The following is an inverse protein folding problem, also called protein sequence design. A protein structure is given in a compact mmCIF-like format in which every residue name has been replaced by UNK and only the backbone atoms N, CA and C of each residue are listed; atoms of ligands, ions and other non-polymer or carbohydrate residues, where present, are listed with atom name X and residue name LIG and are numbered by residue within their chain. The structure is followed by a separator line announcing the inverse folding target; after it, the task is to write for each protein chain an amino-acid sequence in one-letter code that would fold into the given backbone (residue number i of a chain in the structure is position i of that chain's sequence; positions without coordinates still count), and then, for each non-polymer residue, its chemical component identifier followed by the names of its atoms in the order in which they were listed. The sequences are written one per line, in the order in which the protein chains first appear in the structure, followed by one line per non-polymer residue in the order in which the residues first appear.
data_IF_624464390960
#
_entry.id   IF_624464390960
#
_cell.length_a   1.000
_cell.length_b   1.000
_cell.length_c   1.000
_cell.angle_alpha   90.00
_cell.angle_beta   90.00
_cell.angle_gamma   90.00
#
_symmetry.space_group_name_H-M   'P 1'
#
loop_
_entity.id
_entity.type
_entity.pdbx_description
1 polymer ?
#
# COMPACT_ATOMS: atom_id res chain seq x y z
N UNK A 1 -29.76 9.54 7.61
CA UNK A 1 -30.07 9.24 9.05
C UNK A 1 -29.15 7.96 9.25
N UNK A 2 -28.24 7.39 8.12
CA UNK A 2 -27.13 6.20 8.30
C UNK A 2 -25.71 6.27 8.65
N UNK A 3 -25.66 7.88 8.68
CA UNK A 3 -23.71 7.76 9.35
C UNK A 3 -24.20 8.54 10.32
N UNK A 4 -24.41 7.21 11.09
CA UNK A 4 -24.61 7.65 13.20
C UNK A 4 -23.39 6.14 13.18
N UNK A 5 -22.54 6.60 13.49
CA UNK A 5 -21.20 5.49 14.36
C UNK A 5 -21.23 4.42 13.70
N UNK A 6 -19.75 4.28 13.30
CA UNK A 6 -18.97 3.35 12.98
C UNK A 6 -17.83 4.59 13.72
N UNK A 7 -18.34 4.69 14.80
CA UNK A 7 -17.64 5.52 15.54
C UNK A 7 -16.82 5.19 16.93
N UNK A 8 -17.04 3.75 17.13
CA UNK A 8 -16.67 2.74 18.31
C UNK A 8 -15.45 1.76 18.13
N UNK A 9 -15.25 1.62 16.95
CA UNK A 9 -14.42 0.66 16.15
C UNK A 9 -12.69 1.73 16.10
N UNK A 10 -11.83 0.57 17.11
CA UNK A 10 -10.55 1.32 17.28
C UNK A 10 -9.59 1.00 16.02
N UNK A 11 -9.82 2.08 15.22
CA UNK A 11 -8.84 1.82 13.89
C UNK A 11 -7.15 1.67 14.27
N UNK A 12 -6.56 0.40 14.01
CA UNK A 12 -5.00 0.36 14.77
C UNK A 12 -4.51 0.33 13.48
N UNK A 13 -4.89 0.23 12.46
CA UNK A 13 -3.98 0.09 11.25
C UNK A 13 -4.70 0.35 9.69
N UNK A 14 -4.34 1.11 8.75
CA UNK A 14 -4.60 1.66 7.21
C UNK A 14 -3.54 1.03 6.70
N UNK A 15 -4.10 0.52 5.40
CA UNK A 15 -3.43 -0.02 4.17
C UNK A 15 -3.79 1.01 3.08
N UNK A 16 -2.71 1.53 2.46
CA UNK A 16 -3.11 2.53 1.46
C UNK A 16 -1.78 2.54 -0.07
N UNK A 17 -2.38 3.03 -1.24
CA UNK A 17 -1.53 3.05 -2.18
C UNK A 17 -0.29 4.74 -1.91
N UNK A 18 0.77 4.51 -2.20
CA UNK A 18 1.13 5.70 -2.68
C UNK A 18 1.16 6.88 -2.98
N UNK A 19 -0.05 7.78 -2.51
CA UNK A 19 -0.71 8.32 -2.79
C UNK A 19 -0.02 9.65 -2.09
N UNK A 20 0.75 11.17 -2.66
CA UNK A 20 0.51 12.13 -1.87
C UNK A 20 0.20 12.52 -1.28
N UNK A 21 0.03 12.62 0.08
CA UNK A 21 -0.83 13.62 1.46
C UNK A 21 -1.84 12.54 1.94
N UNK A 22 -2.34 11.19 1.39
CA UNK A 22 -3.06 9.95 2.35
C UNK A 22 -2.29 9.94 3.84
N UNK A 23 -0.92 9.62 3.65
CA UNK A 23 -0.32 9.19 4.74
C UNK A 23 -0.55 10.14 6.03
N UNK A 24 -0.43 12.16 5.21
CA UNK A 24 -0.63 13.22 6.43
C UNK A 24 -2.05 12.83 6.80
N UNK A 25 -2.90 12.98 5.52
CA UNK A 25 -4.36 13.09 6.13
C UNK A 25 -4.93 11.88 7.46
N UNK A 26 -4.44 10.31 6.97
CA UNK A 26 -4.48 9.51 7.65
C UNK A 26 -4.37 9.86 9.16
N UNK A 27 -3.16 10.27 9.57
CA UNK A 27 -1.81 10.68 10.70
C UNK A 27 -3.15 11.59 11.30
N UNK A 28 -3.52 13.24 10.72
CA UNK A 28 -4.63 13.60 11.45
C UNK A 28 -5.54 13.82 11.59
N UNK A 29 -6.31 13.03 11.05
CA UNK A 29 -7.74 12.42 10.91
C UNK A 29 -7.52 11.05 11.78
N UNK A 30 -6.63 10.03 12.20
CA UNK A 30 -7.17 9.38 13.11
C UNK A 30 -6.19 9.38 14.18
N UNK A 31 -5.05 9.67 14.28
CA UNK A 31 -4.46 9.89 14.95
C UNK A 31 -2.19 9.84 15.00
N UNK A 32 -1.46 10.41 15.20
CA UNK A 32 -0.33 9.63 14.77
C UNK A 32 0.29 8.18 15.36
N UNK A 33 -0.65 7.20 16.59
CA UNK A 33 -0.39 5.92 17.47
C UNK A 33 -1.08 4.87 15.79
N UNK A 34 -1.98 5.51 15.33
CA UNK A 34 -2.47 4.72 13.51
C UNK A 34 -0.94 4.14 12.84
N UNK A 35 -1.20 2.60 12.53
CA UNK A 35 0.07 2.25 12.13
C UNK A 35 -0.76 2.40 10.28
N UNK A 36 0.06 2.51 9.71
CA UNK A 36 -0.06 3.20 8.42
C UNK A 36 1.04 2.37 7.19
N UNK A 37 0.32 1.30 6.60
CA UNK A 37 1.26 0.27 5.91
C UNK A 37 0.43 0.58 4.30
N UNK A 38 1.91 0.44 3.68
CA UNK A 38 1.96 0.69 2.44
C UNK A 38 1.67 -0.40 1.10
N UNK A 39 0.52 -0.63 0.94
CA UNK A 39 -0.99 -1.94 0.10
C UNK A 39 0.74 -2.60 -0.45
N UNK A 40 0.68 -3.94 -0.92
CA UNK A 40 1.54 -4.43 -1.68
C UNK A 40 1.29 -4.49 -2.77
N UNK A 41 0.03 -5.07 -2.84
CA UNK A 41 -1.00 -4.74 -4.30
C UNK A 41 -0.62 -3.57 -5.01
N UNK A 42 -0.74 -2.56 -4.82
CA UNK A 42 -0.77 -1.39 -5.41
C UNK A 42 0.74 -1.32 -5.69
N UNK A 43 1.68 -1.15 -4.74
CA UNK A 43 3.20 -1.83 -4.90
C UNK A 43 3.86 -2.07 -6.02
N UNK A 44 2.90 -3.65 -6.48
CA UNK A 44 3.35 -4.69 -7.24
C UNK A 44 2.93 -3.77 -8.57
N UNK A 45 1.66 -3.64 -8.77
CA UNK A 45 1.32 -2.64 -9.91
C UNK A 45 2.28 -1.67 -10.35
N UNK A 46 2.81 -0.70 -9.37
CA UNK A 46 3.29 0.49 -9.48
C UNK A 46 4.72 0.00 -10.85
N UNK A 47 5.47 -1.18 -9.98
CA UNK A 47 6.33 -1.92 -10.39
C UNK A 47 6.25 -2.39 -11.63
N UNK A 48 5.53 -2.98 -12.31
CA UNK A 48 4.73 -3.19 -13.50
C UNK A 48 4.98 -2.05 -14.09
N UNK A 49 4.37 -0.58 -13.70
CA UNK A 49 4.20 0.27 -14.45
C UNK A 49 5.41 1.49 -14.46
N UNK A 50 6.37 1.06 -13.96
CA UNK A 50 7.87 1.05 -13.58
C UNK A 50 8.70 1.63 -15.15
N UNK A 51 9.43 2.75 -15.52
CA UNK A 51 10.50 3.09 -16.15
C UNK A 51 11.46 1.86 -15.69
N UNK A 52 11.50 0.89 -16.15
CA UNK A 52 12.12 -0.25 -15.83
C UNK A 52 12.61 -1.26 -16.29
N UNK A 53 13.88 -2.07 -16.84
CA UNK A 53 13.58 -3.41 -17.66
C UNK A 53 13.11 -4.38 -16.94
N UNK A 54 12.71 -5.22 -17.57
CA UNK A 54 11.67 -6.76 -16.84
C UNK A 54 12.74 -7.05 -15.98
N UNK A 55 13.85 -7.34 -16.08
CA UNK A 55 14.72 -8.11 -15.68
C UNK A 55 14.98 -7.06 -13.76
N UNK A 56 15.07 -5.79 -14.62
CA UNK A 56 14.56 -5.05 -12.86
C UNK A 56 13.62 -4.68 -12.17
N UNK A 57 12.76 -4.95 -13.17
CA UNK A 57 11.14 -5.09 -12.21
C UNK A 57 10.74 -6.57 -11.62
N UNK A 58 11.66 -7.39 -11.86
CA UNK A 58 12.30 -8.79 -11.56
C UNK A 58 12.55 -8.49 -9.88
N UNK A 59 14.13 -7.92 -10.03
CA UNK A 59 15.43 -7.70 -9.39
C UNK A 59 14.18 -6.62 -7.66
N UNK A 60 13.72 -5.73 -8.36
CA UNK A 60 12.63 -4.68 -7.24
C UNK A 60 11.68 -6.05 -6.22
N UNK A 61 11.00 -6.74 -7.19
CA UNK A 61 9.77 -7.54 -6.76
C UNK A 61 10.49 -8.22 -5.40
N UNK A 62 11.98 -9.33 -5.40
CA UNK A 62 12.62 -9.84 -4.88
C UNK A 62 13.21 -9.10 -3.60
N UNK A 63 13.27 -7.91 -3.99
CA UNK A 63 14.43 -7.10 -3.17
C UNK A 63 13.24 -6.55 -2.30
N UNK A 64 12.31 -6.28 -2.46
CA UNK A 64 10.94 -5.89 -1.91
C UNK A 64 10.39 -6.79 -1.01
N UNK A 65 10.38 -7.75 -1.48
CA UNK A 65 9.98 -8.95 -0.64
C UNK A 65 10.80 -9.27 0.59
N UNK A 66 11.90 -9.15 0.21
CA UNK A 66 12.91 -8.99 1.55
C UNK A 66 12.53 -7.90 2.38
N UNK A 67 12.65 -7.07 2.06
CA UNK A 67 12.60 -5.56 2.85
C UNK A 67 11.23 -5.96 3.34
N UNK A 68 10.20 -6.88 3.25
CA UNK A 68 8.82 -7.19 3.99
C UNK A 68 9.06 -7.81 5.13
N UNK A 69 10.29 -8.93 5.55
CA UNK A 69 10.68 -9.35 6.20
C UNK A 69 11.43 -8.71 7.39
N UNK A 70 11.43 -7.60 7.73
CA UNK A 70 12.29 -6.74 8.60
C UNK A 70 11.19 -6.64 9.59
N UNK A 71 11.56 -6.96 10.98
CA UNK A 71 10.88 -7.42 12.52
C UNK A 71 10.80 -5.48 12.58
N UNK A 72 11.28 -4.66 12.16
CA UNK A 72 11.07 -3.08 12.57
C UNK A 72 11.66 -1.81 11.67
N UNK A 73 11.30 -0.79 12.04
CA UNK A 73 11.78 0.46 11.12
C UNK A 73 13.30 0.73 11.10
N UNK A 74 13.93 -0.20 12.03
CA UNK A 74 15.55 0.33 12.34
C UNK A 74 16.25 -0.94 11.32
N UNK A 75 15.83 -2.09 11.12
CA UNK A 75 16.08 -3.31 10.02
C UNK A 75 16.11 -3.15 8.64
N UNK A 76 14.36 -2.37 8.42
CA UNK A 76 14.07 -2.11 7.01
C UNK A 76 14.54 -1.16 7.15
N UNK A 77 15.47 -0.02 7.23
CA UNK A 77 16.00 1.27 6.88
C UNK A 77 17.47 0.39 6.52
N UNK A 78 18.15 -0.61 7.70
CA UNK A 78 19.34 -1.58 7.25
C UNK A 78 19.46 -1.85 6.19
N UNK A 79 18.52 -2.45 5.54
CA UNK A 79 18.43 -3.22 4.57
C UNK A 79 18.34 -2.36 3.49
N UNK A 80 17.06 -1.83 3.30
CA UNK A 80 17.11 -0.34 1.85
C UNK A 80 18.09 0.41 1.69
N UNK A 81 19.05 0.43 2.94
CA UNK A 81 20.48 1.03 3.24
C UNK A 81 20.96 0.31 2.21
N UNK A 82 21.58 -0.80 2.17
CA UNK A 82 22.53 -2.22 2.03
C UNK A 82 21.77 -1.96 0.42
N UNK A 83 21.08 -2.34 0.05
CA UNK A 83 20.31 -2.35 -1.55
C UNK A 83 20.63 -0.87 -2.19
N UNK A 84 20.67 0.08 -1.57
CA UNK A 84 20.79 1.95 -2.34
C UNK A 84 22.59 2.07 -2.50
N UNK A 85 23.29 1.19 -1.09
CA UNK A 85 24.81 1.12 -1.50
C UNK A 85 25.65 0.26 -1.81
N UNK A 86 24.57 -1.02 -2.70
CA UNK A 86 24.93 -2.10 -3.28
C UNK A 86 25.64 -1.80 -4.63
N UNK A 87 27.14 -2.21 -4.77
CA UNK A 87 27.62 -1.80 -6.40
C UNK A 87 27.23 -2.55 -7.37
N UNK A 88 26.47 -3.53 -7.24
CA UNK A 88 25.84 -4.58 -8.25
C UNK A 88 24.55 -4.20 -8.56
N UNK A 89 23.98 -3.00 -7.43
CA UNK A 89 22.41 -2.80 -7.75
C UNK A 89 22.13 -2.05 -8.83
N UNK A 90 21.73 -1.94 -9.79
CA UNK A 90 21.56 -0.85 -10.83
C UNK A 90 21.18 0.02 -10.41
N UNK A 91 21.38 1.06 -11.19
CA UNK A 91 21.53 3.03 -10.67
C UNK A 91 19.44 3.33 -10.65
N UNK A 92 18.99 2.48 -11.46
CA UNK A 92 17.25 2.55 -11.42
C UNK A 92 16.47 1.92 -10.61
N UNK A 93 17.29 0.74 -10.03
CA UNK A 93 16.39 0.14 -9.27
C UNK A 93 16.83 0.68 -7.86
N UNK A 94 17.90 1.47 -7.53
CA UNK A 94 17.99 1.99 -6.24
C UNK A 94 17.17 3.27 -6.27
N UNK A 95 17.29 4.02 -7.74
CA UNK A 95 16.34 5.31 -7.83
C UNK A 95 14.84 4.83 -7.23
N UNK A 96 14.75 4.28 -7.66
CA UNK A 96 13.31 3.37 -7.76
C UNK A 96 12.51 3.11 -6.38
N UNK A 97 13.88 2.01 -5.81
CA UNK A 97 13.29 2.22 -4.25
C UNK A 97 13.49 2.86 -3.06
N UNK A 98 14.71 3.73 -3.34
CA UNK A 98 14.78 4.98 -2.55
C UNK A 98 13.33 5.80 -2.30
N UNK A 99 12.84 5.70 -3.73
CA UNK A 99 11.38 6.69 -3.59
C UNK A 99 10.42 5.76 -3.13
N UNK A 100 10.14 4.48 -3.54
CA UNK A 100 9.01 3.71 -3.37
C UNK A 100 9.29 3.15 -2.09
N UNK A 101 10.10 2.73 -1.49
CA UNK A 101 10.71 2.50 0.01
C UNK A 101 9.94 3.64 1.05
N UNK A 102 10.45 5.16 0.71
CA UNK A 102 10.11 5.73 1.78
C UNK A 102 9.07 5.91 2.38
N UNK A 103 9.59 5.62 3.91
CA UNK A 103 8.42 5.58 4.52
C UNK A 103 7.66 6.50 5.31
N UNK A 104 8.12 7.82 5.26
CA UNK A 104 7.67 9.03 5.51
C UNK A 104 6.46 9.82 4.23
N UNK A 105 6.70 8.89 3.22
CA UNK A 105 5.58 9.47 2.13
C UNK A 105 4.73 8.41 2.22
N UNK A 106 4.58 7.51 2.40
CA UNK A 106 3.67 6.03 1.42
C UNK A 106 3.85 4.97 2.87
N UNK A 107 4.15 5.83 4.39
CA UNK A 107 3.94 4.44 5.34
C UNK A 107 4.84 3.09 5.34
N UNK A 108 4.89 2.11 6.22
CA UNK A 108 6.09 1.38 6.69
C UNK A 108 4.98 0.32 5.92
N UNK A 109 6.55 -0.42 4.47
CA UNK A 109 6.41 -1.21 4.07
C UNK A 109 7.31 -2.53 4.40
N UNK A 110 7.24 -2.50 5.91
CA UNK A 110 7.51 -3.89 6.58
C UNK A 110 6.24 -4.47 7.37
N UNK A 111 6.08 -5.58 7.55
CA UNK A 111 4.97 -6.21 8.80
C UNK A 111 5.54 -5.77 10.30
N UNK A 112 4.79 -4.71 10.88
CA UNK A 112 4.50 -4.96 11.79
C UNK A 112 3.83 -5.82 12.60
N UNK A 113 4.09 -6.81 13.46
CA UNK A 113 3.19 -7.63 13.80
C UNK A 113 2.63 -6.78 15.51
N UNK A 114 1.28 -6.81 14.82
CA UNK A 114 -0.02 -6.07 15.64
C UNK A 114 -0.20 -7.54 16.54
N UNK A 115 0.16 -6.85 17.75
CA UNK A 115 -0.35 -7.53 18.75
C UNK A 115 -2.41 -7.87 18.83
N UNK A 116 -2.45 -9.02 18.41
CA UNK A 116 -3.66 -9.96 19.02
C UNK A 116 -3.96 -11.39 18.36
N UNK A 117 -2.70 -12.03 18.09
CA UNK A 117 -2.82 -13.41 17.91
C UNK A 117 -3.85 -14.02 16.62
N UNK A 118 -4.28 -12.97 15.96
CA UNK A 118 -5.60 -13.67 14.94
C UNK A 118 -5.47 -13.12 13.89
N UNK A 119 -4.66 -11.80 13.79
CA UNK A 119 -5.22 -11.11 12.55
C UNK A 119 -3.89 -10.90 11.50
N UNK A 120 -3.23 -12.37 11.92
CA UNK A 120 -1.90 -12.37 10.99
C UNK A 120 -2.59 -12.90 9.50
N UNK A 121 -3.28 -12.78 8.45
CA UNK A 121 -3.76 -13.17 7.59
C UNK A 121 -4.43 -12.20 6.42
N UNK A 122 -5.65 -11.43 7.36
CA UNK A 122 -5.64 -10.45 6.14
C UNK A 122 -4.75 -9.52 5.48
N UNK A 123 -3.10 -9.50 5.93
CA UNK A 123 -2.18 -8.96 5.27
C UNK A 123 -2.54 -9.16 3.81
N UNK A 124 -2.61 -8.08 3.16
CA UNK A 124 -1.73 -8.74 1.47
C UNK A 124 -2.53 -9.62 0.68
N UNK A 125 -3.84 -9.59 0.62
CA UNK A 125 -4.74 -10.87 -0.01
C UNK A 125 -4.91 -9.20 -1.32
N UNK A 126 -4.26 -9.89 -2.55
CA UNK A 126 -4.41 -9.39 -3.53
C UNK A 126 -5.76 -9.21 -4.20
N UNK A 127 -6.34 -10.51 -3.68
CA UNK A 127 -7.27 -11.11 -3.66
C UNK A 127 -9.11 -9.77 -3.58
N UNK A 128 -8.34 -9.09 -2.47
CA UNK A 128 -9.31 -8.41 -1.87
C UNK A 128 -10.10 -7.02 -2.18
N UNK A 129 -8.34 -6.14 -3.16
CA UNK A 129 -8.39 -4.84 -3.65
C UNK A 129 -8.60 -5.00 -5.24
N UNK A 130 -7.67 -6.67 -5.74
CA UNK A 130 -8.01 -6.94 -7.37
C UNK A 130 -9.59 -7.43 -7.60
N UNK A 131 -10.03 -8.42 -6.63
CA UNK A 131 -11.34 -8.44 -6.87
C UNK A 131 -12.23 -7.06 -7.23
N UNK A 132 -12.24 -6.47 -5.93
CA UNK A 132 -13.51 -5.33 -5.67
C UNK A 132 -12.78 -4.06 -7.13
N UNK A 133 -11.71 -4.27 -7.60
CA UNK A 133 -11.34 -3.28 -8.76
C UNK A 133 -11.62 -3.95 -9.71
N UNK A 134 -11.64 -5.10 -10.23
CA UNK A 134 -12.15 -5.90 -10.96
C UNK A 134 -13.63 -5.94 -11.38
N UNK A 135 -14.56 -6.48 -10.19
CA UNK A 135 -15.69 -6.11 -9.96
C UNK A 135 -16.28 -4.59 -10.31
N UNK A 136 -15.54 -3.94 -9.93
CA UNK A 136 -15.90 -2.13 -10.38
C UNK A 136 -16.08 -2.23 -11.58
N UNK A 137 -14.37 -2.54 -12.28
CA UNK A 137 -14.43 -2.33 -14.11
C UNK A 137 -15.62 -3.26 -14.65
N UNK A 138 -16.37 -4.43 -14.01
CA UNK A 138 -16.95 -4.95 -14.70
C UNK A 138 -18.29 -4.24 -14.71
N UNK A 139 -18.66 -3.77 -13.46
CA UNK A 139 -20.19 -3.36 -13.21
C UNK A 139 -19.97 -1.42 -14.16
N UNK A 140 -18.59 -0.81 -14.11
CA UNK A 140 -18.74 0.15 -14.77
C UNK A 140 -18.38 0.37 -16.24
N UNK A 141 -17.94 -0.92 -16.93
CA UNK A 141 -17.74 -1.08 -18.11
C UNK A 141 -19.16 -0.71 -18.88
N UNK A 142 -20.41 -0.62 -18.72
CA UNK A 142 -21.54 0.33 -18.97
C UNK A 142 -20.82 1.45 -18.58
N UNK A 143 -19.98 2.31 -19.55
CA UNK A 143 -19.52 3.76 -20.09
C UNK A 143 -20.15 5.03 -18.99
N UNK A 144 -20.62 4.74 -17.74
CA UNK A 144 -20.69 5.71 -16.55
C UNK A 144 -19.94 6.79 -15.99
N UNK A 145 -19.69 7.60 -16.59
CA UNK A 145 -19.44 9.06 -16.14
C UNK A 145 -19.88 9.18 -15.05
N UNK A 146 -19.31 8.73 -14.05
CA UNK A 146 -19.92 9.37 -12.82
C UNK A 146 -19.36 10.77 -12.58
N UNK A 147 -20.27 11.37 -12.06
CA UNK A 147 -20.30 13.05 -11.99
C UNK A 147 -20.15 13.33 -11.04
N UNK A 148 -20.07 12.62 -9.77
CA UNK A 148 -19.36 13.13 -8.48
C UNK A 148 -18.77 11.93 -7.11
N UNK A 149 -17.89 12.44 -6.37
CA UNK A 149 -17.88 10.78 -5.57
C UNK A 149 -19.50 10.32 -4.79
N UNK A 150 -20.22 10.67 -4.73
CA UNK A 150 -21.53 10.36 -3.74
C UNK A 150 -22.19 9.03 -4.87
N UNK A 151 -22.14 9.16 -6.25
CA UNK A 151 -22.69 8.06 -7.34
C UNK A 151 -21.39 6.93 -6.81
N UNK A 152 -20.11 6.96 -6.85
CA UNK A 152 -19.49 6.30 -6.74
C UNK A 152 -19.35 5.30 -5.35
N UNK A 153 -20.35 5.92 -4.70
CA UNK A 153 -20.18 5.41 -2.74
C UNK A 153 -21.45 4.21 -3.40
N UNK A 154 -22.36 5.08 -3.67
CA UNK A 154 -23.91 4.35 -3.98
C UNK A 154 -23.76 3.14 -4.69
N UNK A 155 -22.67 3.05 -5.88
CA UNK A 155 -22.19 1.85 -6.72
C UNK A 155 -21.50 0.84 -5.52
N UNK A 156 -20.50 1.90 -4.78
CA UNK A 156 -19.91 0.56 -3.57
C UNK A 156 -20.80 0.06 -2.74
N UNK A 157 -21.83 0.22 -2.08
CA UNK A 157 -22.60 -0.68 -1.53
C UNK A 157 -23.44 -1.11 -2.00
N UNK A 158 -23.74 -1.49 -3.73
CA UNK A 158 -24.95 -2.33 -4.20
C UNK A 158 -23.70 -3.71 -4.57
N UNK A 159 -22.48 -3.22 -4.58
CA UNK A 159 -21.72 -4.41 -4.81
C UNK A 159 -21.75 -5.11 -3.80
#
# INVERSE_FOLDING_TARGET
SFIRRITDIPIVAVVMDAAKGCLLACKTALGPAVFTHRCRFHRNQATQKAKLSQEQKGMVRVLTDQLMIAPDQTAYDGYLRSIITDANTPKAVKKYMRVSCDTRYYGASYLVPMSCGRFICLRLDNNISESFNAALQRGTMEDRRLNNGEELFDLLITI
#
